data_IF_292527433574
#
_entry.id   IF_292527433574
#
_cell.length_a   1.000
_cell.length_b   1.000
_cell.length_c   1.000
_cell.angle_alpha   90.00
_cell.angle_beta   90.00
_cell.angle_gamma   90.00
#
_symmetry.space_group_name_H-M   'P 1'
#
loop_
_entity.id
_entity.type
_entity.pdbx_description
1 polymer ?
#
# COMPACT_ATOMS: atom_id res chain seq x y z
N UNK A 1 -22.04 42.33 -52.47
CA UNK A 1 -21.80 41.12 -51.62
C UNK A 1 -20.53 41.72 -50.82
N UNK A 2 -21.05 41.53 -49.58
CA UNK A 2 -20.42 41.18 -48.50
C UNK A 2 -20.39 39.75 -47.87
N UNK A 3 -18.63 39.48 -47.85
CA UNK A 3 -18.76 37.86 -47.50
C UNK A 3 -17.98 38.07 -46.18
N UNK A 4 -18.73 37.69 -44.81
CA UNK A 4 -18.02 37.52 -43.82
C UNK A 4 -17.97 35.86 -43.56
N UNK A 5 -16.74 36.00 -43.54
CA UNK A 5 -15.82 34.44 -42.41
C UNK A 5 -15.89 33.97 -41.63
N UNK A 6 -16.38 33.28 -41.09
CA UNK A 6 -16.80 32.92 -39.59
C UNK A 6 -15.52 31.74 -39.71
N UNK A 7 -14.84 32.24 -38.36
CA UNK A 7 -13.48 31.71 -37.95
C UNK A 7 -13.86 30.78 -36.54
N UNK A 8 -14.07 29.36 -37.44
CA UNK A 8 -14.40 28.35 -36.10
C UNK A 8 -13.54 27.94 -35.00
N UNK A 9 -13.15 28.70 -34.05
CA UNK A 9 -12.26 28.16 -32.85
C UNK A 9 -12.55 27.00 -32.43
N UNK A 10 -11.37 25.98 -32.13
CA UNK A 10 -11.65 24.46 -31.82
C UNK A 10 -10.99 24.46 -30.39
N UNK A 11 -12.34 25.03 -29.90
CA UNK A 11 -11.30 24.82 -27.65
C UNK A 11 -11.16 23.68 -27.53
N UNK A 12 -10.07 22.88 -27.60
CA UNK A 12 -9.68 21.78 -27.01
C UNK A 12 -9.78 22.29 -25.31
N UNK A 13 -10.70 21.13 -25.13
CA UNK A 13 -11.37 20.84 -23.56
C UNK A 13 -9.98 19.89 -23.06
N UNK A 14 -9.59 20.61 -22.34
CA UNK A 14 -7.89 20.03 -21.15
C UNK A 14 -9.26 19.53 -20.16
N UNK A 15 -9.78 18.31 -20.13
CA UNK A 15 -9.97 17.79 -19.13
C UNK A 15 -9.11 16.97 -17.64
N UNK A 16 -9.08 17.97 -16.34
CA UNK A 16 -8.69 17.15 -15.55
C UNK A 16 -7.80 16.21 -15.37
N UNK A 17 -6.91 15.66 -15.23
CA UNK A 17 -6.76 14.17 -14.95
C UNK A 17 -6.83 14.48 -13.71
N UNK A 18 -7.92 13.64 -13.20
CA UNK A 18 -7.99 13.02 -11.63
C UNK A 18 -6.79 11.83 -11.14
N UNK A 19 -5.75 12.52 -10.83
CA UNK A 19 -5.15 11.38 -10.16
C UNK A 19 -5.74 10.24 -9.15
N UNK A 20 -6.10 9.10 -10.00
CA UNK A 20 -6.56 8.02 -8.97
C UNK A 20 -5.43 7.18 -8.87
N UNK A 21 -4.82 7.80 -7.57
CA UNK A 21 -3.40 6.49 -6.62
C UNK A 21 -3.95 5.49 -6.21
N UNK A 22 -4.85 4.85 -6.86
CA UNK A 22 -5.33 2.76 -6.61
C UNK A 22 -4.19 2.24 -7.71
N UNK A 23 -3.86 1.51 -7.60
CA UNK A 23 -3.33 0.32 -8.13
C UNK A 23 -3.56 -1.54 -7.77
N UNK A 24 -2.66 -1.87 -8.98
CA UNK A 24 -3.12 -3.53 -8.49
C UNK A 24 -1.50 -3.68 -9.06
N UNK A 25 -1.49 -5.16 -8.46
CA UNK A 25 -0.30 -5.59 -8.25
C UNK A 25 -0.57 -7.01 -9.58
N UNK A 26 -0.49 -6.91 -10.51
CA UNK A 26 -0.76 -7.94 -12.07
C UNK A 26 0.32 -8.32 -12.57
N UNK A 27 1.56 -8.41 -12.01
CA UNK A 27 2.73 -8.76 -12.99
C UNK A 27 3.61 -9.24 -12.03
N UNK A 28 4.17 -10.61 -12.25
CA UNK A 28 5.30 -11.05 -11.60
C UNK A 28 6.65 -11.21 -12.36
N UNK A 29 7.43 -10.76 -10.97
CA UNK A 29 9.06 -10.24 -11.82
C UNK A 29 9.92 -11.34 -11.39
N UNK A 30 10.39 -11.71 -12.19
CA UNK A 30 11.98 -13.11 -11.07
C UNK A 30 13.05 -12.21 -11.73
N UNK A 31 14.21 -12.31 -10.95
CA UNK A 31 15.63 -11.80 -11.37
C UNK A 31 15.63 -10.48 -12.42
N UNK A 32 14.49 -9.46 -11.78
CA UNK A 32 14.63 -8.28 -12.39
C UNK A 32 13.73 -8.81 -13.73
N UNK A 33 13.74 -9.53 -14.33
CA UNK A 33 12.63 -10.04 -15.66
C UNK A 33 11.10 -10.10 -15.42
N UNK A 34 10.20 -9.74 -16.37
CA UNK A 34 8.88 -9.72 -16.18
C UNK A 34 8.47 -10.70 -16.65
N UNK A 35 7.95 -12.03 -16.05
CA UNK A 35 7.09 -13.38 -16.21
C UNK A 35 5.74 -13.41 -16.81
N UNK A 36 5.78 -13.49 -18.01
CA UNK A 36 4.19 -13.20 -18.76
C UNK A 36 3.57 -12.43 -18.57
N UNK A 37 2.31 -12.14 -19.17
CA UNK A 37 1.71 -11.14 -19.28
C UNK A 37 1.22 -10.80 -18.25
N UNK A 38 0.38 -9.54 -17.76
CA UNK A 38 -0.50 -9.48 -16.14
C UNK A 38 -1.69 -10.52 -16.07
N UNK A 39 -1.51 -11.21 -14.94
CA UNK A 39 -2.46 -11.85 -14.46
C UNK A 39 -1.88 -13.39 -15.24
N UNK A 40 -1.00 -13.51 -15.75
CA UNK A 40 -0.43 -14.87 -16.10
C UNK A 40 -0.30 -15.55 -15.22
N UNK A 41 0.24 -15.57 -13.64
CA UNK A 41 0.49 -15.95 -12.96
C UNK A 41 0.63 -15.85 -11.38
N UNK A 42 -0.79 -14.47 -11.54
CA UNK A 42 -1.19 -13.75 -10.67
C UNK A 42 -3.17 -14.18 -10.20
N UNK A 43 -3.48 -14.56 -9.42
CA UNK A 43 -4.53 -14.63 -9.14
C UNK A 43 -5.50 -13.35 -9.82
N UNK A 44 -5.92 -13.45 -10.94
CA UNK A 44 -6.87 -12.07 -11.00
C UNK A 44 -8.58 -12.23 -9.98
N UNK A 45 -8.74 -10.70 -9.45
CA UNK A 45 -9.63 -10.51 -8.20
C UNK A 45 -10.21 -9.61 -9.56
N UNK A 46 -11.73 -9.44 -8.87
CA UNK A 46 -12.70 -8.66 -9.52
C UNK A 46 -12.64 -6.80 -8.64
N UNK A 47 -12.31 -6.74 -8.02
CA UNK A 47 -12.05 -5.53 -7.15
C UNK A 47 -11.17 -4.68 -8.08
N UNK A 48 -10.63 -5.08 -9.21
CA UNK A 48 -9.24 -4.34 -10.21
C UNK A 48 -8.59 -3.66 -9.43
N UNK A 49 -8.59 -2.42 -9.83
CA UNK A 49 -7.42 -1.58 -8.87
C UNK A 49 -7.90 -1.15 -7.61
N UNK A 50 -8.95 -1.08 -6.90
CA UNK A 50 -9.71 -0.52 -5.96
C UNK A 50 -8.97 -1.12 -5.31
N UNK A 51 -8.79 -0.74 -3.48
CA UNK A 51 -8.63 -1.31 -2.41
C UNK A 51 -9.92 -1.67 -1.84
N UNK A 52 -9.49 -2.81 -0.98
CA UNK A 52 -10.68 -3.38 -0.16
C UNK A 52 -10.18 -2.66 1.42
N UNK A 53 -11.38 -2.55 2.00
CA UNK A 53 -11.39 -2.13 3.44
C UNK A 53 -11.58 -3.11 4.40
N UNK A 54 -11.29 -2.42 6.15
CA UNK A 54 -10.94 -3.71 6.98
C UNK A 54 -12.56 -4.00 6.98
N UNK A 55 -13.76 -3.20 7.05
CA UNK A 55 -14.90 -3.86 7.26
C UNK A 55 -15.66 -4.57 6.40
N UNK A 56 -14.61 -5.02 5.48
CA UNK A 56 -15.05 -5.79 4.14
C UNK A 56 -14.32 -7.17 3.79
N UNK A 57 -12.71 -7.01 4.58
CA UNK A 57 -12.01 -8.24 4.29
C UNK A 57 -11.64 -9.10 6.09
N UNK A 58 -11.37 -8.04 6.91
CA UNK A 58 -11.23 -8.44 8.17
C UNK A 58 -10.80 -9.78 8.95
N UNK A 59 -12.22 -10.18 8.61
CA UNK A 59 -13.04 -11.30 8.53
C UNK A 59 -13.06 -12.22 7.81
N UNK A 60 -12.93 -11.56 6.41
CA UNK A 60 -13.45 -12.35 5.09
C UNK A 60 -12.33 -13.44 4.55
N UNK A 61 -13.16 -14.07 3.83
CA UNK A 61 -11.44 -14.80 2.92
C UNK A 61 -11.25 -14.38 1.66
N UNK A 62 -11.87 -13.28 1.57
CA UNK A 62 -11.02 -12.38 0.36
C UNK A 62 -9.80 -11.45 1.08
N UNK A 63 -9.69 -11.30 2.19
CA UNK A 63 -8.34 -10.94 2.80
C UNK A 63 -6.85 -11.84 2.23
N UNK A 64 -7.12 -12.77 1.85
CA UNK A 64 -6.47 -13.93 0.94
C UNK A 64 -5.65 -13.64 -0.14
N UNK A 65 -6.63 -13.11 -1.17
CA UNK A 65 -5.79 -13.09 -2.65
C UNK A 65 -6.89 -12.32 -3.34
N UNK A 66 -7.56 -11.26 -2.07
CA UNK A 66 -8.86 -10.12 -2.87
C UNK A 66 -9.66 -10.59 -3.46
N UNK A 67 -11.14 -9.72 -3.55
CA UNK A 67 -12.44 -10.66 -3.65
C UNK A 67 -12.34 -10.70 -4.99
N UNK A 68 -13.23 -11.62 -5.15
CA UNK A 68 -13.49 -12.61 -6.57
C UNK A 68 -12.43 -13.10 -7.46
N UNK A 69 -10.53 -13.48 -6.55
CA UNK A 69 -9.99 -14.43 -6.82
C UNK A 69 -10.30 -15.55 -6.42
N UNK A 70 -9.29 -16.55 -7.43
CA UNK A 70 -9.96 -17.97 -7.39
C UNK A 70 -9.09 -18.73 -7.80
N UNK A 71 -9.30 -20.34 -6.93
CA UNK A 71 -8.48 -21.22 -7.39
C UNK A 71 -8.46 -21.16 -9.36
N UNK A 72 -7.32 -21.90 -9.81
CA UNK A 72 -7.57 -22.42 -11.37
C UNK A 72 -7.40 -20.72 -12.09
N UNK A 73 -7.51 -19.64 -11.66
CA UNK A 73 -7.36 -19.04 -12.75
C UNK A 73 -6.05 -18.32 -12.71
N UNK A 74 -5.03 -18.92 -12.39
CA UNK A 74 -3.33 -17.91 -13.23
C UNK A 74 -2.96 -19.27 -12.89
N UNK A 75 -2.11 -19.62 -14.19
CA UNK A 75 -0.90 -20.85 -14.32
C UNK A 75 0.09 -20.71 -12.84
N UNK A 76 0.69 -21.52 -12.70
CA UNK A 76 2.22 -21.87 -11.56
C UNK A 76 3.23 -21.08 -12.19
N UNK A 77 4.18 -20.45 -11.53
CA UNK A 77 5.70 -20.19 -11.88
C UNK A 77 6.56 -21.23 -11.36
N UNK A 78 8.01 -21.92 -11.87
CA UNK A 78 8.71 -22.10 -10.87
C UNK A 78 9.54 -20.83 -11.34
N UNK A 79 10.43 -20.97 -9.52
CA UNK A 79 11.08 -20.22 -8.69
C UNK A 79 12.14 -21.33 -7.87
N UNK A 80 13.57 -20.75 -7.73
CA UNK A 80 14.33 -21.29 -7.17
C UNK A 80 14.25 -20.77 -5.53
N UNK A 81 15.22 -21.10 -4.57
CA UNK A 81 15.21 -20.95 -3.72
C UNK A 81 16.49 -19.89 -4.00
N UNK A 82 16.36 -18.30 -3.28
CA UNK A 82 17.40 -17.47 -3.26
C UNK A 82 17.21 -16.47 -4.57
N UNK A 83 15.83 -17.51 -5.54
CA UNK A 83 15.46 -15.90 -6.36
C UNK A 83 15.24 -14.33 -6.10
N UNK A 84 15.38 -13.54 -6.68
CA UNK A 84 14.30 -12.44 -6.40
C UNK A 84 13.25 -12.33 -7.24
N UNK A 85 12.05 -12.08 -6.19
CA UNK A 85 10.31 -12.50 -6.81
C UNK A 85 10.12 -11.25 -6.41
N UNK A 86 9.22 -10.31 -7.43
CA UNK A 86 8.92 -9.27 -7.43
C UNK A 86 7.36 -9.20 -7.85
N UNK A 87 6.51 -8.37 -7.47
CA UNK A 87 5.14 -8.10 -8.11
C UNK A 87 5.19 -6.22 -8.39
N UNK A 88 4.82 -6.16 -9.65
CA UNK A 88 4.57 -5.32 -10.19
C UNK A 88 3.18 -4.39 -10.44
N UNK A 89 3.39 -3.61 -10.57
CA UNK A 89 1.91 -2.80 -10.69
C UNK A 89 1.71 -2.33 -12.14
N UNK A 90 0.42 -2.66 -12.58
CA UNK A 90 -0.66 -2.63 -13.88
C UNK A 90 -0.36 -1.19 -14.20
N UNK A 91 -0.14 -1.01 -15.60
CA UNK A 91 0.05 0.17 -16.05
C UNK A 91 1.70 1.52 -15.90
N UNK A 92 2.71 0.73 -15.25
CA UNK A 92 3.57 1.36 -15.30
C UNK A 92 3.47 2.58 -13.67
N UNK A 93 1.76 2.22 -13.35
CA UNK A 93 2.12 2.83 -11.92
C UNK A 93 3.08 2.81 -10.78
N UNK A 94 3.09 4.01 -9.90
CA UNK A 94 3.70 3.24 -8.55
C UNK A 94 2.71 3.56 -7.94
N UNK A 95 3.32 3.11 -6.24
CA UNK A 95 2.65 3.34 -5.38
C UNK A 95 3.01 4.37 -4.61
N UNK A 96 1.25 5.37 -4.66
CA UNK A 96 1.28 6.73 -4.16
C UNK A 96 0.65 6.78 -2.71
N UNK A 97 0.29 5.78 -2.41
CA UNK A 97 -0.07 5.91 -0.90
C UNK A 97 1.54 5.47 -0.21
N UNK A 98 1.40 6.29 1.18
CA UNK A 98 1.92 6.33 2.54
C UNK A 98 1.00 4.65 3.25
N UNK A 99 2.72 3.51 3.11
CA UNK A 99 2.24 2.29 3.71
C UNK A 99 3.24 1.66 3.49
N UNK A 100 3.30 0.79 4.58
CA UNK A 100 3.84 -0.86 4.84
C UNK A 100 3.67 -1.88 3.05
N UNK A 101 4.76 -2.21 3.00
CA UNK A 101 4.29 -3.45 2.27
C UNK A 101 4.81 -5.25 2.71
N UNK A 102 4.18 -5.83 2.26
CA UNK A 102 4.33 -7.31 2.95
C UNK A 102 4.43 -8.33 1.48
N UNK A 103 5.27 -9.72 1.87
CA UNK A 103 5.04 -10.98 1.20
C UNK A 103 4.83 -11.57 2.87
N UNK A 104 3.82 -12.78 2.09
CA UNK A 104 3.14 -14.06 2.77
C UNK A 104 3.47 -15.19 2.04
N UNK A 105 3.69 -16.22 2.54
CA UNK A 105 3.49 -17.54 1.78
C UNK A 105 2.74 -18.49 2.09
N UNK A 106 1.72 -19.18 1.62
CA UNK A 106 1.22 -20.68 2.28
C UNK A 106 1.65 -21.88 0.89
N UNK A 107 2.18 -22.78 1.86
CA UNK A 107 2.59 -24.03 1.47
C UNK A 107 1.32 -24.78 0.81
N UNK A 108 0.97 -24.92 -0.57
CA UNK A 108 -0.58 -25.85 -0.84
C UNK A 108 -0.27 -27.25 -0.11
N UNK A 109 -1.64 -28.02 0.09
CA UNK A 109 -1.07 -29.49 0.68
C UNK A 109 -0.70 -30.20 -0.82
N UNK A 110 -1.52 -29.53 -1.58
CA UNK A 110 -1.30 -30.59 -3.35
C UNK A 110 -0.90 -29.31 -3.99
N UNK A 111 -1.96 -29.82 -5.44
CA UNK A 111 -1.61 -28.58 -6.68
C UNK A 111 -1.96 -27.22 -5.97
N UNK A 112 -1.07 -26.36 -5.75
CA UNK A 112 -1.75 -24.86 -5.69
C UNK A 112 -2.54 -23.94 -6.85
N UNK A 113 -2.49 -24.50 -7.84
CA UNK A 113 -3.82 -24.30 -8.24
C UNK A 113 -5.35 -24.72 -7.76
N UNK A 114 -5.61 -25.82 -7.21
CA UNK A 114 -6.77 -25.82 -6.30
C UNK A 114 -7.05 -25.27 -4.85
N UNK A 115 -6.15 -24.81 -4.66
CA UNK A 115 -5.85 -24.36 -3.40
C UNK A 115 -6.15 -22.77 -3.09
N UNK A 116 -6.93 -23.12 -2.11
CA UNK A 116 -7.77 -21.88 -1.84
C UNK A 116 -6.94 -21.03 -0.80
N UNK A 117 -6.05 -21.04 -0.35
CA UNK A 117 -5.53 -20.37 1.04
C UNK A 117 -6.39 -20.36 2.14
N UNK A 118 -6.68 -21.90 2.79
CA UNK A 118 -6.84 -21.69 3.91
C UNK A 118 -6.47 -22.81 4.90
N UNK A 119 -4.59 -22.88 4.62
CA UNK A 119 -3.62 -23.77 5.73
C UNK A 119 -2.92 -22.59 6.09
N UNK A 120 -1.90 -22.60 6.43
CA UNK A 120 -0.99 -21.63 7.11
C UNK A 120 -0.29 -20.88 6.72
N UNK A 121 -0.24 -19.76 6.89
CA UNK A 121 0.47 -18.35 6.24
C UNK A 121 1.68 -18.28 7.09
N UNK A 122 3.06 -17.90 6.33
CA UNK A 122 4.17 -17.00 7.05
C UNK A 122 5.04 -16.12 6.44
N UNK A 123 5.18 -14.98 7.27
CA UNK A 123 5.74 -13.89 6.36
C UNK A 123 7.13 -13.66 5.74
N UNK A 124 7.65 -13.72 4.90
CA UNK A 124 8.77 -13.56 4.27
C UNK A 124 9.36 -12.13 4.02
N UNK A 125 9.05 -11.41 3.95
CA UNK A 125 9.33 -9.82 4.20
C UNK A 125 8.23 -9.07 4.52
N UNK A 126 8.82 -7.89 5.49
CA UNK A 126 7.56 -6.88 5.22
C UNK A 126 8.79 -5.25 5.12
N UNK A 127 8.20 -4.60 4.72
CA UNK A 127 8.98 -3.17 4.78
C UNK A 127 7.62 -1.78 5.11
N UNK A 128 8.49 -0.80 6.01
CA UNK A 128 8.17 0.08 6.30
C UNK A 128 8.85 1.48 6.22
N UNK A 129 9.04 2.04 7.28
CA UNK A 129 9.78 3.32 7.00
C UNK A 129 11.41 3.57 6.75
N UNK A 130 11.67 3.92 6.09
CA UNK A 130 13.26 4.02 5.37
C UNK A 130 14.10 5.09 5.92
N UNK A 131 14.94 5.20 6.62
CA UNK A 131 16.21 6.00 6.58
C UNK A 131 15.68 6.92 7.98
N UNK A 132 15.16 6.42 9.17
CA UNK A 132 14.93 6.87 9.86
C UNK A 132 13.66 8.17 9.45
N UNK A 133 12.85 7.84 8.52
CA UNK A 133 11.72 8.83 8.28
C UNK A 133 10.38 8.14 9.38
N UNK A 134 9.33 9.77 9.48
CA UNK A 134 8.62 9.76 10.25
C UNK A 134 7.20 9.02 8.94
N UNK A 135 6.48 8.37 9.31
CA UNK A 135 4.87 8.22 9.20
C UNK A 135 4.02 8.90 8.53
N UNK A 136 4.25 10.43 9.21
CA UNK A 136 3.24 11.47 8.65
C UNK A 136 4.39 12.24 7.24
N UNK A 137 5.56 11.52 7.03
CA UNK A 137 5.62 11.89 5.66
C UNK A 137 6.06 10.69 4.47
N UNK A 138 5.26 10.93 3.69
CA UNK A 138 4.99 10.03 2.66
C UNK A 138 6.02 9.30 1.80
N UNK A 139 7.26 10.44 1.63
CA UNK A 139 8.61 9.32 0.97
C UNK A 139 9.43 9.19 2.18
N UNK A 140 9.16 9.48 3.40
CA UNK A 140 9.71 8.15 4.47
C UNK A 140 9.52 6.87 4.06
N UNK A 141 8.27 6.22 3.35
CA UNK A 141 7.85 4.95 2.87
C UNK A 141 8.98 4.44 2.39
N UNK A 142 9.22 3.02 2.55
CA UNK A 142 10.46 2.44 1.23
C UNK A 142 9.29 2.12 0.18
N UNK A 143 8.28 1.69 0.47
CA UNK A 143 7.03 1.88 -0.59
C UNK A 143 6.54 2.92 -1.64
N UNK A 144 7.08 4.34 -1.30
CA UNK A 144 6.78 5.33 -2.22
C UNK A 144 7.40 4.67 -3.17
N UNK A 145 6.64 5.76 -4.50
CA UNK A 145 6.87 5.66 -5.42
C UNK A 145 7.42 4.62 -6.32
N UNK A 146 7.65 3.67 -5.45
CA UNK A 146 7.92 1.98 -6.00
C UNK A 146 6.66 1.54 -7.04
N UNK A 147 6.92 1.11 -8.15
CA UNK A 147 6.17 0.46 -9.04
C UNK A 147 6.15 -1.15 -8.85
N UNK A 148 6.63 -1.35 -7.62
CA UNK A 148 6.39 -2.95 -7.28
C UNK A 148 6.81 -2.82 -5.94
N UNK A 149 7.01 -4.64 -5.52
CA UNK A 149 7.11 -5.10 -4.32
C UNK A 149 8.05 -6.25 -4.48
N UNK A 150 9.10 -6.26 -3.54
CA UNK A 150 10.21 -7.37 -4.25
C UNK A 150 10.65 -8.18 -3.03
N UNK A 151 11.15 -9.27 -3.58
CA UNK A 151 11.62 -10.09 -1.85
C UNK A 151 12.96 -11.20 -2.53
N UNK A 152 13.80 -11.77 -1.83
CA UNK A 152 14.47 -12.89 -1.74
C UNK A 152 13.63 -14.06 -1.52
N UNK A 153 13.40 -14.89 -2.31
CA UNK A 153 12.62 -16.55 -1.69
C UNK A 153 13.54 -17.11 -0.76
N UNK A 154 13.60 -17.18 0.48
CA UNK A 154 14.38 -17.37 1.59
C UNK A 154 15.40 -18.80 1.62
N UNK A 155 16.79 -18.81 1.49
CA UNK A 155 17.37 -20.40 0.94
C UNK A 155 17.12 -21.59 1.43
N UNK A 156 16.34 -21.53 2.62
CA UNK A 156 16.18 -22.67 3.28
C UNK A 156 14.86 -23.23 3.16
N UNK A 157 13.74 -22.32 2.33
CA UNK A 157 12.21 -22.80 1.91
C UNK A 157 11.99 -24.07 1.38
N UNK A 158 11.09 -24.61 2.12
CA UNK A 158 10.70 -26.03 1.96
C UNK A 158 10.42 -26.53 0.54
N UNK A 159 10.72 -26.91 -0.57
CA UNK A 159 10.60 -27.07 -1.93
C UNK A 159 8.88 -27.70 -1.75
N UNK A 160 8.13 -27.24 -2.79
CA UNK A 160 6.77 -27.46 -3.12
C UNK A 160 6.27 -26.29 -3.78
N UNK A 161 4.67 -26.47 -4.04
CA UNK A 161 3.48 -25.27 -4.56
C UNK A 161 2.94 -24.74 -3.65
N UNK A 162 3.08 -23.08 -3.31
CA UNK A 162 2.82 -21.77 -2.40
C UNK A 162 2.06 -21.17 -3.35
N UNK A 163 1.02 -20.71 -2.62
CA UNK A 163 0.31 -19.27 -2.83
C UNK A 163 1.45 -18.30 -2.12
N UNK A 164 1.72 -16.93 -3.16
CA UNK A 164 2.76 -15.82 -2.46
C UNK A 164 1.69 -14.77 -2.33
N UNK A 165 1.22 -14.19 -1.35
CA UNK A 165 0.69 -12.69 -1.17
C UNK A 165 1.42 -11.91 -1.12
N UNK A 166 1.33 -10.29 -2.39
CA UNK A 166 1.34 -10.07 -2.00
C UNK A 166 0.73 -8.81 -1.05
N UNK A 167 1.30 -7.73 -0.35
CA UNK A 167 0.17 -6.24 0.30
C UNK A 167 0.84 -5.24 0.71
N UNK A 168 0.37 -4.63 0.35
CA UNK A 168 0.54 -2.67 0.72
C UNK A 168 -0.93 -2.54 1.27
N UNK A 169 -0.57 -2.42 2.45
CA UNK A 169 -1.84 -1.18 3.41
C UNK A 169 -1.49 0.43 3.25
N UNK A 170 -2.50 0.71 2.61
CA UNK A 170 -2.42 2.56 2.51
C UNK A 170 -2.96 3.35 3.74
N UNK A 171 -2.44 3.83 4.40
CA UNK A 171 -2.61 4.22 5.75
C UNK A 171 -2.91 5.99 5.59
N UNK A 172 -2.97 6.30 4.62
CA UNK A 172 -3.72 7.87 4.56
C UNK A 172 -5.15 8.26 4.82
N UNK A 173 -5.99 7.14 5.56
CA UNK A 173 -7.01 7.50 5.72
C UNK A 173 -7.71 6.48 6.56
N UNK A 174 -5.81 5.69 7.44
CA UNK A 174 -6.53 4.72 8.73
C UNK A 174 -6.95 5.40 9.99
N UNK A 175 -6.95 6.32 10.31
CA UNK A 175 -7.51 7.59 11.20
C UNK A 175 -9.05 7.37 11.48
N UNK A 176 -9.70 6.80 10.11
CA UNK A 176 -11.29 6.88 10.41
C UNK A 176 -11.22 5.28 9.84
N UNK A 177 -11.01 4.49 10.50
CA UNK A 177 -11.17 2.79 10.01
C UNK A 177 -11.09 2.97 8.47
N UNK A 178 -10.45 3.63 7.84
CA UNK A 178 -10.10 3.51 6.14
C UNK A 178 -8.82 3.07 5.97
N UNK A 179 -8.26 2.34 6.12
CA UNK A 179 -7.16 1.83 5.95
C UNK A 179 -7.40 1.02 4.06
N UNK A 180 -6.42 1.25 3.64
CA UNK A 180 -6.75 0.48 2.06
C UNK A 180 -6.03 -1.03 2.24
N UNK A 181 -6.61 -1.78 1.88
CA UNK A 181 -6.08 -2.79 1.47
C UNK A 181 -5.39 -3.25 -0.10
N UNK A 182 -4.04 -3.21 -0.67
CA UNK A 182 -4.25 -3.76 -2.23
C UNK A 182 -3.28 -5.23 -1.77
N UNK A 183 -3.85 -5.89 -2.07
CA UNK A 183 -3.40 -7.38 -2.03
C UNK A 183 -3.83 -7.96 -2.94
N UNK A 184 -2.63 -9.31 -3.34
CA UNK A 184 -3.01 -10.48 -4.44
C UNK A 184 -2.16 -11.78 -4.24
N UNK A 185 -2.64 -12.43 -4.98
CA UNK A 185 -1.84 -13.70 -4.80
C UNK A 185 -1.02 -14.22 -6.01
N UNK A 186 -0.05 -14.96 -6.44
CA UNK A 186 0.81 -15.59 -7.01
C UNK A 186 0.84 -16.93 -7.01
N UNK A 187 0.98 -17.73 -7.87
CA UNK A 187 1.30 -19.70 -8.10
C UNK A 187 2.33 -19.88 -8.34
N UNK A 188 3.44 -20.03 -7.21
CA UNK A 188 4.39 -20.67 -7.47
C UNK A 188 5.31 -21.77 -6.98
N UNK A 189 5.75 -22.62 -7.81
CA UNK A 189 6.29 -24.03 -7.61
C UNK A 189 8.02 -23.43 -7.12
N UNK A 190 7.89 -24.05 -5.78
CA UNK A 190 9.73 -23.53 -5.38
C UNK A 190 10.58 -24.67 -5.49
N UNK A 191 11.79 -24.60 -5.98
CA UNK A 191 12.78 -25.36 -5.94
C UNK A 191 14.03 -25.25 -5.35
N UNK A 192 14.51 -26.06 -4.56
CA UNK A 192 15.53 -25.85 -3.49
C UNK A 192 16.28 -26.94 -2.30
N UNK A 193 17.13 -26.75 -1.52
CA UNK A 193 17.45 -27.64 -0.74
C UNK A 193 16.37 -27.61 0.69
N UNK A 194 15.76 -27.08 0.80
CA UNK A 194 14.52 -26.54 2.10
C UNK A 194 15.41 -27.02 2.90
N UNK A 195 14.77 -27.85 4.17
CA UNK A 195 14.95 -27.90 5.53
C UNK A 195 15.10 -26.89 6.56
N UNK A 196 14.25 -25.65 5.94
CA UNK A 196 13.69 -24.37 6.79
C UNK A 196 12.28 -25.47 7.55
N UNK A 197 11.95 -24.35 8.57
CA UNK A 197 10.51 -24.75 9.17
C UNK A 197 9.62 -23.32 9.17
N UNK A 198 8.97 -22.90 8.15
CA UNK A 198 8.57 -21.28 8.60
C UNK A 198 7.84 -21.28 9.35
N UNK A 199 7.87 -19.92 10.11
CA UNK A 199 7.11 -19.48 11.27
C UNK A 199 7.45 -18.02 12.00
N UNK A 200 6.80 -17.43 12.39
CA UNK A 200 5.16 -17.91 12.58
C UNK A 200 4.35 -18.22 11.83
N UNK A 201 3.50 -19.34 12.51
CA UNK A 201 2.79 -19.61 11.14
C UNK A 201 0.94 -18.84 11.69
N UNK A 202 0.07 -18.61 10.97
CA UNK A 202 -1.01 -17.76 11.20
C UNK A 202 -1.95 -18.04 10.29
N UNK A 203 -3.31 -17.88 10.75
CA UNK A 203 -4.31 -17.56 9.59
C UNK A 203 -4.81 -16.45 8.59
N UNK A 204 -5.19 -16.55 7.33
CA UNK A 204 -5.52 -15.55 6.54
C UNK A 204 -7.27 -15.66 6.31
N UNK A 205 -8.30 -14.90 6.92
CA UNK A 205 -8.17 -14.31 8.13
C UNK A 205 -8.15 -14.83 9.51
N UNK A 206 -7.68 -13.71 9.97
CA UNK A 206 -7.51 -14.18 11.41
C UNK A 206 -6.16 -13.63 11.93
N UNK A 207 -5.18 -12.88 11.10
CA UNK A 207 -3.87 -12.19 11.86
C UNK A 207 -4.19 -11.11 11.85
N UNK A 208 -5.34 -10.08 11.64
CA UNK A 208 -5.40 -8.63 11.44
C UNK A 208 -6.79 -8.76 13.01
N UNK A 209 -6.81 -7.52 13.19
CA UNK A 209 -7.86 -6.65 14.00
C UNK A 209 -7.90 -4.93 13.10
N UNK A 210 -9.19 -4.53 13.30
CA UNK A 210 -9.46 -3.36 11.98
C UNK A 210 -8.99 -2.08 13.37
N UNK A 211 -8.44 -2.51 14.97
CA UNK A 211 -8.38 -1.80 15.67
C UNK A 211 -6.51 -2.35 15.99
N UNK A 212 -5.88 -2.89 15.06
CA UNK A 212 -4.67 -3.11 15.14
C UNK A 212 -4.09 -1.62 14.89
N UNK A 213 -3.13 -1.33 16.26
CA UNK A 213 -2.02 0.03 15.78
C UNK A 213 -1.88 0.30 14.53
N UNK A 214 -0.90 -0.31 13.46
CA UNK A 214 -0.65 -0.48 12.33
C UNK A 214 -1.48 0.15 10.79
N UNK A 215 -3.02 -0.52 11.67
CA UNK A 215 -4.37 -0.71 10.64
C UNK A 215 -5.03 0.46 10.70
N UNK A 216 -5.58 1.12 12.22
CA UNK A 216 -6.15 2.10 13.14
C UNK A 216 -4.90 3.43 13.13
N UNK A 217 -4.42 4.00 12.18
CA UNK A 217 -3.40 4.54 12.52
C UNK A 217 -3.73 5.76 12.40
N UNK A 218 -3.02 6.88 12.93
CA UNK A 218 -3.51 8.37 12.40
C UNK A 218 -1.95 8.66 12.59
N UNK A 219 -1.99 9.19 10.71
CA UNK A 219 -0.32 9.44 10.52
C UNK A 219 -0.57 11.30 10.20
N UNK A 220 -1.61 11.85 10.42
CA UNK A 220 -1.90 13.46 10.20
C UNK A 220 -1.47 14.42 11.80
N UNK A 221 -1.06 13.49 12.35
CA UNK A 221 -0.56 14.60 13.76
C UNK A 221 0.91 14.69 13.34
N UNK A 222 1.30 16.10 14.09
CA UNK A 222 2.68 16.68 13.61
C UNK A 222 3.98 15.41 14.59
N UNK A 223 3.14 14.63 15.54
CA UNK A 223 3.95 13.77 16.23
C UNK A 223 3.45 12.18 16.55
N UNK A 224 3.09 11.94 15.07
CA UNK A 224 2.33 10.77 15.30
C UNK A 224 3.51 9.85 16.27
N UNK A 225 2.36 8.61 16.71
CA UNK A 225 3.39 7.29 17.31
C UNK A 225 3.89 6.57 16.01
N UNK A 226 4.63 6.12 17.02
CA UNK A 226 5.64 5.20 16.02
C UNK A 226 4.83 4.16 15.10
N UNK A 227 5.31 3.73 14.31
CA UNK A 227 4.21 2.66 13.11
C UNK A 227 4.45 1.29 13.94
N UNK A 228 3.73 1.03 14.29
CA UNK A 228 4.00 -0.61 14.81
C UNK A 228 3.21 -1.81 13.38
N UNK A 229 4.18 -2.54 12.90
CA UNK A 229 3.66 -3.72 11.62
C UNK A 229 2.91 -4.64 12.08
N UNK A 230 1.45 -4.60 11.44
CA UNK A 230 0.26 -5.23 11.77
C UNK A 230 1.29 -7.06 11.63
N UNK A 231 0.53 -7.48 11.66
CA UNK A 231 0.87 -9.49 11.22
C UNK A 231 1.58 -9.87 12.13
N UNK A 232 2.52 -10.77 12.07
CA UNK A 232 3.38 -12.02 12.73
C UNK A 232 5.00 -11.49 12.43
N UNK A 233 5.44 -11.92 12.64
CA UNK A 233 7.18 -11.36 12.79
C UNK A 233 7.16 -12.08 11.16
N UNK A 234 8.48 -11.41 10.61
CA UNK A 234 9.40 -12.12 9.38
C UNK A 234 9.59 -13.22 10.03
N UNK A 235 9.74 -14.60 9.01
CA UNK A 235 10.72 -15.99 8.98
C UNK A 235 11.95 -15.33 8.45
N UNK A 236 12.63 -16.38 9.33
CA UNK A 236 14.44 -15.59 9.24
C UNK A 236 14.82 -17.23 9.24
N UNK A 237 15.62 -17.09 7.67
CA UNK A 237 16.20 -17.95 7.04
C UNK A 237 17.06 -18.36 8.15
N UNK A 238 16.96 -19.94 8.43
CA UNK A 238 17.81 -20.91 9.18
C UNK A 238 17.45 -20.77 10.98
N UNK A 239 16.51 -20.18 11.26
CA UNK A 239 16.04 -20.40 12.28
C UNK A 239 15.02 -21.14 12.65
N UNK A 240 15.99 -22.07 13.70
CA UNK A 240 15.07 -23.41 13.85
C UNK A 240 14.03 -22.75 15.42
N UNK A 241 12.72 -23.36 14.94
CA UNK A 241 11.63 -22.73 16.00
C UNK A 241 11.99 -23.02 17.49
N UNK A 242 13.01 -22.25 18.24
CA UNK A 242 12.88 -22.34 19.79
C UNK A 242 12.11 -20.92 19.64
N UNK A 243 11.04 -21.63 20.61
CA UNK A 243 10.28 -20.15 21.85
C UNK A 243 10.78 -19.60 22.29
N UNK A 244 10.94 -18.62 21.97
CA UNK A 244 11.42 -17.07 23.05
C UNK A 244 10.87 -15.73 22.86
N UNK A 245 9.46 -15.76 23.89
CA UNK A 245 9.24 -15.07 24.87
C UNK A 245 10.66 -13.42 24.81
N UNK A 246 10.97 -12.80 24.28
CA UNK A 246 11.40 -11.89 24.97
C UNK A 246 11.62 -10.91 24.38
N UNK A 247 10.92 -9.33 24.54
CA UNK A 247 11.26 -8.33 23.36
C UNK A 247 12.79 -7.51 23.93
N UNK A 248 13.85 -7.64 22.36
CA UNK A 248 15.05 -7.13 22.36
C UNK A 248 15.48 -5.75 21.69
N UNK A 249 15.25 -4.62 22.09
CA UNK A 249 15.63 -3.44 21.23
C UNK A 249 17.11 -3.68 20.56
N UNK A 250 17.04 -2.86 19.23
CA UNK A 250 18.43 -3.19 18.53
C UNK A 250 19.62 -2.02 18.99
N UNK A 251 20.38 -2.87 19.52
CA UNK A 251 21.65 -2.43 19.82
C UNK A 251 22.14 -1.60 18.39
N UNK A 252 22.75 -0.68 19.07
CA UNK A 252 23.47 0.53 18.16
C UNK A 252 24.89 0.59 18.44
N UNK A 253 26.03 0.10 17.47
CA UNK A 253 27.04 0.10 17.39
C UNK A 253 27.42 1.21 16.49
N UNK A 254 28.04 2.51 17.58
CA UNK A 254 28.60 3.47 16.34
C UNK A 254 29.38 4.01 17.55
N UNK A 255 31.01 4.29 17.20
CA UNK A 255 31.90 4.55 17.72
C UNK A 255 32.04 5.97 18.07
N UNK A 256 32.16 6.84 19.46
CA UNK A 256 32.31 8.11 20.49
C UNK A 256 33.69 9.02 19.68
N UNK A 257 32.92 10.42 19.23
CA UNK A 257 34.08 11.74 19.59
C UNK A 257 33.39 12.92 20.14
N UNK A 258 33.87 13.80 20.84
CA UNK A 258 33.79 14.23 21.87
C UNK A 258 32.81 15.99 21.61
N UNK A 259 32.47 16.45 22.73
CA UNK A 259 31.92 17.33 23.35
C UNK A 259 32.31 18.52 22.53
N UNK A 260 31.34 19.75 22.09
CA UNK A 260 31.72 21.08 22.50
C UNK A 260 30.47 21.91 22.64
N UNK A 261 29.96 22.83 24.04
CA UNK A 261 29.56 23.47 24.00
C UNK A 261 29.61 25.21 23.18
N UNK A 262 27.93 25.65 22.95
CA UNK A 262 28.04 27.04 22.69
C UNK A 262 26.54 27.41 23.02
N UNK A 263 26.03 28.35 23.38
CA UNK A 263 24.81 28.61 23.36
C UNK A 263 23.91 29.26 22.13
N UNK A 264 22.67 29.14 22.59
CA UNK A 264 21.98 29.20 21.23
C UNK A 264 21.61 31.05 20.62
N UNK A 265 20.73 31.31 19.85
CA UNK A 265 20.34 32.56 19.42
C UNK A 265 18.95 32.05 19.20
N UNK A 266 17.87 33.53 19.90
CA UNK A 266 16.76 33.42 19.04
C UNK A 266 16.14 33.73 17.92
N UNK A 267 14.96 32.67 17.38
CA UNK A 267 14.30 33.19 15.92
C UNK A 267 13.61 34.21 15.81
N UNK A 268 13.57 34.96 14.74
CA UNK A 268 12.77 35.91 14.54
C UNK A 268 10.98 35.28 13.77
N UNK A 269 10.43 36.05 13.73
CA UNK A 269 8.59 36.03 13.21
C UNK A 269 8.40 35.49 12.07
N UNK A 270 7.20 34.99 12.22
CA UNK A 270 6.79 34.35 10.80
C UNK A 270 5.86 35.63 9.83
N UNK A 271 5.76 36.06 8.41
CA UNK A 271 4.64 36.16 7.92
C UNK A 271 3.36 35.68 7.36
N UNK A 272 2.55 36.82 7.76
CA UNK A 272 1.27 36.59 7.49
C UNK A 272 0.72 36.02 6.12
N UNK A 273 -0.57 35.37 5.87
CA UNK A 273 -0.40 34.43 4.67
C UNK A 273 -1.70 35.36 3.54
N UNK A 274 -2.14 35.12 2.24
CA UNK A 274 -2.82 36.04 1.47
C UNK A 274 -4.06 35.78 1.58
N UNK A 275 -5.47 36.43 1.40
CA UNK A 275 -6.58 36.19 1.31
C UNK A 275 -7.19 36.15 -0.01
N UNK A 276 -7.88 35.18 -0.01
CA UNK A 276 -8.24 34.63 -1.77
C UNK A 276 -9.33 35.48 -1.78
N UNK A 277 -9.42 35.85 -2.89
CA UNK A 277 -10.82 36.45 -3.83
C UNK A 277 -12.18 36.37 -3.40
N UNK A 278 -13.14 37.14 -3.04
CA UNK A 278 -14.08 37.10 -2.62
C UNK A 278 -15.06 36.95 -3.80
N UNK A 279 -14.68 36.46 -4.68
CA UNK A 279 -15.42 36.96 -6.31
C UNK A 279 -15.75 35.60 -7.09
N UNK A 280 -14.78 35.09 -6.64
CA UNK A 280 -14.83 33.56 -7.88
C UNK A 280 -16.15 32.32 -7.28
N UNK A 281 -16.31 31.54 -8.66
CA UNK A 281 -17.54 30.79 -8.33
C UNK A 281 -16.47 29.72 -8.24
N UNK A 282 -17.20 28.41 -7.27
CA UNK A 282 -16.54 26.86 -7.28
C UNK A 282 -17.30 26.13 -8.80
N UNK A 283 -16.38 25.48 -9.31
CA UNK A 283 -17.60 24.70 -10.55
C UNK A 283 -18.18 23.55 -9.96
N UNK A 284 -19.27 23.26 -10.77
CA UNK A 284 -20.14 21.78 -10.66
C UNK A 284 -18.63 20.55 -10.05
N UNK A 285 -18.75 20.03 -8.86
CA UNK A 285 -18.28 19.00 -7.93
C UNK A 285 -16.75 19.51 -7.42
N UNK A 286 -17.01 21.01 -7.35
CA UNK A 286 -15.74 21.93 -6.88
C UNK A 286 -16.32 21.86 -5.21
N UNK A 287 -15.45 22.41 -4.50
CA UNK A 287 -15.84 22.58 -2.97
C UNK A 287 -16.19 24.07 -2.63
N UNK A 288 -17.63 24.13 -2.25
CA UNK A 288 -18.09 25.45 -2.14
C UNK A 288 -18.12 26.15 -0.36
N UNK A 289 -17.57 25.47 0.01
CA UNK A 289 -18.01 25.87 1.71
C UNK A 289 -17.50 24.39 2.89
N UNK A 290 -17.34 24.85 3.86
CA UNK A 290 -16.71 23.84 4.66
C UNK A 290 -16.03 24.39 6.13
N UNK A 291 -15.86 24.16 7.12
CA UNK A 291 -15.54 24.46 7.96
C UNK A 291 -13.78 25.01 8.15
N UNK A 292 -13.53 26.35 8.03
CA UNK A 292 -11.82 27.19 7.48
C UNK A 292 -11.79 26.80 6.13
N UNK A 293 -13.15 26.85 5.07
CA UNK A 293 -12.74 26.91 3.49
C UNK A 293 -12.78 28.52 3.33
N UNK A 294 -11.74 29.00 2.73
CA UNK A 294 -11.32 30.41 2.65
C UNK A 294 -11.79 30.42 0.86
N UNK A 295 -12.34 29.48 0.08
CA UNK A 295 -12.59 29.37 -1.30
C UNK A 295 -14.12 29.88 -1.69
N UNK A 296 -14.29 30.27 -3.15
CA UNK A 296 -15.95 30.26 -3.49
C UNK A 296 -16.57 29.26 -2.62
N UNK A 297 -17.84 30.38 -1.71
CA UNK A 297 -19.05 29.73 -1.30
C UNK A 297 -20.48 29.81 -2.70
N UNK A 298 -19.84 30.13 -3.66
CA UNK A 298 -21.04 30.21 -4.65
C UNK A 298 -20.52 29.09 -6.20
N UNK A 299 -21.56 28.26 -6.26
CA UNK A 299 -21.72 27.63 -7.43
C UNK A 299 -22.04 28.07 -8.57
N UNK A 300 -20.40 28.11 -9.52
CA UNK A 300 -20.94 28.29 -10.81
C UNK A 300 -21.75 27.70 -11.54
N UNK A 301 -22.16 26.37 -11.28
CA UNK A 301 -23.28 25.19 -11.86
C UNK A 301 -23.37 24.83 -10.53
N UNK A 302 -24.97 24.52 -10.53
CA UNK A 302 -25.75 23.65 -9.19
C UNK A 302 -26.32 24.38 -8.17
N UNK A 303 -25.84 23.71 -7.03
CA UNK A 303 -26.46 23.87 -5.49
C UNK A 303 -25.18 23.65 -4.77
N UNK A 304 -24.45 24.87 -3.83
CA UNK A 304 -23.34 24.04 -2.39
C UNK A 304 -24.33 23.14 -2.10
N UNK A 305 -23.81 21.58 -1.58
CA UNK A 305 -24.03 21.02 -0.72
C UNK A 305 -24.00 20.36 0.22
N UNK A 306 -23.81 20.65 1.50
CA UNK A 306 -22.88 20.37 2.32
C UNK A 306 -23.24 18.51 2.40
N UNK A 307 -21.72 17.96 2.12
CA UNK A 307 -21.39 16.61 2.13
C UNK A 307 -21.39 16.56 3.92
N UNK A 308 -20.21 17.21 4.47
CA UNK A 308 -20.02 16.86 6.21
C UNK A 308 -19.62 18.27 6.92
N UNK A 309 -19.23 19.10 7.84
CA UNK A 309 -18.98 20.30 8.55
C UNK A 309 -17.31 20.87 8.04
N UNK A 310 -16.92 20.17 7.40
CA UNK A 310 -15.48 20.31 7.00
C UNK A 310 -15.49 20.67 5.15
N UNK A 311 -17.14 19.86 4.44
CA UNK A 311 -16.55 20.06 2.78
C UNK A 311 -18.12 20.62 2.30
N UNK A 312 -17.92 20.81 1.50
CA UNK A 312 -19.58 21.38 0.52
C UNK A 312 -19.11 21.28 -0.46
N UNK A 313 -19.85 20.91 -1.66
CA UNK A 313 -19.55 20.70 -2.89
C UNK A 313 -20.85 21.07 -3.66
N UNK A 314 -20.21 21.74 -4.86
CA UNK A 314 -21.29 21.78 -6.18
C UNK A 314 -21.82 20.49 -6.28
N UNK A 315 -23.05 20.56 -6.91
CA UNK A 315 -23.75 19.32 -7.47
C UNK A 315 -25.03 19.66 -7.75
#
# INVERSE_FOLDING_TARGET
MKTTSALSGLLLAAAPLVTEAHYIFSQLIVNGTPQGKDFTYIRQNSNSYMPSFPNEVIDSPDLRCNKGAKAGSAQTYTVKAGDKVGFKLWFNENIEHPGPGFVYMSKAPGSVSSYDGSGDWFKVMETGLCNGGKANTDASWCTWQKDRIEFTMPKTIPAGEYLVRVEHIAIHESHVNKAQFYMECAQLKVEGPGGGNPGPLVKIPGMYKAADPGIAYNKWTSNPAPYIMPGPAVWTDGASSGKSDDAAAPVSDAPAAPAASSAAPAAPAAPAAPAGDVGAKATMYGQCGGMNWNGPTACAQGTCKAANDWYSQCV
#
